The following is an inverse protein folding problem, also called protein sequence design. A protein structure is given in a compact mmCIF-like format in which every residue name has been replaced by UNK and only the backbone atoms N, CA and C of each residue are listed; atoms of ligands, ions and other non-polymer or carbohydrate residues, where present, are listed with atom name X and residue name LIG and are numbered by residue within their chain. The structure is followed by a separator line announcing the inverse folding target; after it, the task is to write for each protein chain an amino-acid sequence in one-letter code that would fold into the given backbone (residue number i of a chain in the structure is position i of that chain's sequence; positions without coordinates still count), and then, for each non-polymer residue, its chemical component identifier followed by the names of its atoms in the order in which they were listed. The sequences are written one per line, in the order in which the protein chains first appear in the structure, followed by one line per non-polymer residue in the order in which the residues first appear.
data_IF_968103132386
#
_entry.id   IF_968103132386
#
_cell.length_a   1.000
_cell.length_b   1.000
_cell.length_c   1.000
_cell.angle_alpha   90.00
_cell.angle_beta   90.00
_cell.angle_gamma   90.00
#
_symmetry.space_group_name_H-M   'P 1'
#
loop_
_entity.id
_entity.type
_entity.pdbx_description
1 polymer ?
#
# COMPACT_ATOMS: atom_id res chain seq x y z
N UNK A 1 -31.55 -34.11 -6.20
CA UNK A 1 -30.66 -33.80 -6.02
C UNK A 1 -29.63 -32.86 -6.02
N UNK A 2 -29.67 -31.34 -5.36
CA UNK A 2 -29.06 -30.31 -5.82
C UNK A 2 -27.21 -30.61 -5.26
N UNK A 3 -27.03 -30.26 -6.47
CA UNK A 3 -25.71 -30.33 -6.46
C UNK A 3 -25.06 -28.87 -6.13
N UNK A 4 -25.05 -28.73 -4.51
CA UNK A 4 -23.77 -27.27 -4.11
C UNK A 4 -23.10 -26.90 -4.81
N UNK A 5 -22.77 -26.13 -5.89
CA UNK A 5 -21.30 -25.94 -6.04
C UNK A 5 -20.63 -24.64 -5.36
N UNK A 6 -19.95 -25.30 -4.50
CA UNK A 6 -19.15 -24.89 -3.84
C UNK A 6 -17.70 -23.47 -3.92
N UNK A 7 -18.32 -22.70 -4.93
CA UNK A 7 -17.89 -20.97 -5.10
C UNK A 7 -17.12 -20.82 -3.71
N UNK A 8 -15.48 -21.38 -3.76
CA UNK A 8 -14.15 -20.90 -2.82
C UNK A 8 -14.29 -19.56 -2.91
N UNK A 9 -14.64 -18.62 -1.93
CA UNK A 9 -14.46 -17.02 -2.01
C UNK A 9 -12.97 -16.90 -2.63
N UNK A 10 -13.16 -15.63 -4.11
CA UNK A 10 -11.58 -15.62 -4.54
C UNK A 10 -11.22 -14.56 -3.35
N UNK A 11 -9.71 -14.77 -3.32
CA UNK A 11 -9.23 -14.20 -1.84
C UNK A 11 -8.60 -13.02 -2.80
N UNK A 12 -9.43 -11.69 -3.51
CA UNK A 12 -9.01 -10.46 -3.84
C UNK A 12 -7.87 -10.20 -2.94
N UNK A 13 -6.53 -10.28 -3.21
CA UNK A 13 -5.37 -9.96 -2.46
C UNK A 13 -5.91 -8.11 -2.48
N UNK A 14 -5.89 -7.29 -1.66
CA UNK A 14 -6.24 -6.23 -1.85
C UNK A 14 -4.62 -5.57 -1.48
N UNK A 15 -3.72 -5.04 -2.67
CA UNK A 15 -2.37 -4.54 -1.90
C UNK A 15 -2.99 -3.46 -1.04
N UNK A 16 -2.39 -3.65 -0.06
CA UNK A 16 -2.49 -2.28 1.33
C UNK A 16 -1.84 -0.87 0.35
N UNK A 17 -2.73 0.22 0.66
CA UNK A 17 -2.33 1.82 0.20
C UNK A 17 -0.76 1.67 1.55
N UNK A 18 -0.16 2.60 0.98
CA UNK A 18 0.92 3.49 1.76
C UNK A 18 0.82 3.83 2.74
N UNK A 19 -0.41 4.39 3.02
CA UNK A 19 -0.82 4.62 4.19
C UNK A 19 -0.78 4.08 5.58
N UNK A 20 -1.51 2.60 4.83
CA UNK A 20 -1.67 1.08 5.47
C UNK A 20 -0.38 0.89 7.06
N UNK A 21 0.64 0.74 5.37
CA UNK A 21 1.54 0.10 5.54
C UNK A 21 2.20 1.16 6.64
N UNK A 22 2.51 2.46 6.69
CA UNK A 22 2.92 3.49 7.30
C UNK A 22 2.65 3.38 8.49
N UNK A 23 1.04 3.36 8.97
CA UNK A 23 0.08 3.53 10.24
C UNK A 23 1.13 2.17 10.86
N UNK A 24 0.70 0.70 10.54
CA UNK A 24 1.56 -0.34 11.09
C UNK A 24 3.06 -0.49 11.41
N UNK A 25 3.41 0.41 10.42
CA UNK A 25 5.03 0.26 11.11
C UNK A 25 5.24 1.51 12.10
N UNK A 26 4.46 2.44 12.31
CA UNK A 26 4.55 3.14 12.99
C UNK A 26 4.44 2.62 14.47
N UNK A 27 2.83 1.59 14.11
CA UNK A 27 2.56 1.27 15.66
C UNK A 27 3.47 -0.15 16.26
N UNK A 28 3.95 -0.42 15.37
CA UNK A 28 5.75 -1.25 15.86
C UNK A 28 6.68 -0.44 16.14
N UNK A 29 7.33 0.46 15.61
CA UNK A 29 7.66 0.79 16.32
C UNK A 29 8.06 1.67 17.08
N UNK A 30 6.47 3.07 17.43
CA UNK A 30 6.11 3.48 18.49
C UNK A 30 6.43 2.80 20.39
N UNK A 31 6.41 1.48 20.06
CA UNK A 31 6.85 0.22 21.63
C UNK A 31 7.83 0.70 21.53
N UNK A 32 8.91 0.93 21.42
CA UNK A 32 10.60 1.18 21.27
C UNK A 32 10.48 2.63 22.20
N UNK A 33 10.85 2.89 23.43
CA UNK A 33 11.22 3.75 24.65
C UNK A 33 12.38 4.59 24.00
N UNK A 34 13.27 4.17 22.89
CA UNK A 34 14.14 4.70 22.78
C UNK A 34 13.75 5.93 20.90
N UNK A 35 12.82 6.12 20.64
CA UNK A 35 12.55 6.57 19.71
C UNK A 35 12.73 5.47 18.52
N UNK A 36 12.29 6.06 17.54
CA UNK A 36 12.88 5.42 16.26
C UNK A 36 12.66 6.27 14.87
N UNK A 37 13.27 5.93 13.75
CA UNK A 37 13.19 6.91 12.42
C UNK A 37 12.54 5.44 11.72
N UNK A 38 11.97 6.20 10.62
CA UNK A 38 10.88 5.66 9.70
C UNK A 38 11.16 6.43 8.31
N UNK A 39 11.68 6.04 7.32
CA UNK A 39 11.40 6.87 5.46
C UNK A 39 10.31 6.04 5.23
N UNK A 40 9.49 6.86 4.61
CA UNK A 40 8.39 6.01 3.49
C UNK A 40 8.98 6.28 2.34
N UNK A 41 8.94 5.60 1.11
CA UNK A 41 9.31 5.56 -0.50
C UNK A 41 7.88 5.53 -1.35
N UNK A 42 7.86 6.22 -2.04
CA UNK A 42 6.88 6.11 -2.82
C UNK A 42 7.36 5.68 -4.46
N UNK A 43 7.98 4.37 -4.55
CA UNK A 43 8.95 3.58 -5.77
C UNK A 43 8.07 3.81 -7.14
N UNK A 44 6.98 3.75 -7.11
CA UNK A 44 5.49 3.45 -8.23
C UNK A 44 5.76 4.86 -9.13
N UNK A 45 6.21 6.00 -8.43
CA UNK A 45 6.40 7.31 -9.22
C UNK A 45 7.42 7.26 -10.47
N UNK A 46 8.18 6.60 -9.83
CA UNK A 46 9.51 6.44 -10.79
C UNK A 46 9.49 5.20 -11.95
N UNK A 47 8.53 4.27 -12.12
CA UNK A 47 8.34 3.46 -13.23
C UNK A 47 7.00 4.03 -13.64
N UNK A 48 6.10 4.84 -13.27
CA UNK A 48 5.17 5.59 -13.85
C UNK A 48 5.84 6.68 -14.96
N UNK A 49 6.96 7.32 -14.24
CA UNK A 49 7.75 8.35 -15.35
C UNK A 49 8.37 7.51 -16.45
N UNK A 50 9.00 6.61 -15.70
CA UNK A 50 9.99 5.25 -17.00
C UNK A 50 8.95 5.24 -17.93
N UNK A 51 7.22 4.89 -17.85
CA UNK A 51 6.37 4.72 -18.88
C UNK A 51 6.09 5.64 -19.18
N UNK A 52 6.06 6.50 -18.89
CA UNK A 52 5.76 8.14 -19.42
C UNK A 52 4.35 7.93 -19.36
N UNK A 53 3.96 7.54 -18.32
CA UNK A 53 2.40 7.79 -17.62
C UNK A 53 2.25 8.80 -16.31
N UNK A 54 1.42 9.71 -17.03
CA UNK A 54 1.68 10.81 -16.13
C UNK A 54 0.28 10.67 -15.05
N UNK A 55 -0.87 10.29 -15.64
CA UNK A 55 -1.56 9.64 -14.82
C UNK A 55 -1.78 8.86 -13.79
N UNK A 56 -0.99 8.19 -14.23
CA UNK A 56 -0.37 6.86 -13.05
C UNK A 56 0.58 7.47 -11.98
N UNK A 57 1.59 8.26 -12.92
CA UNK A 57 2.25 9.21 -11.49
C UNK A 57 1.66 10.26 -10.49
N UNK A 58 0.44 10.73 -11.01
CA UNK A 58 0.03 11.81 -10.29
C UNK A 58 -0.92 11.09 -9.62
N UNK A 59 -1.28 9.73 -9.63
CA UNK A 59 -2.20 8.90 -8.96
C UNK A 59 -1.37 8.47 -7.70
N UNK A 60 -0.37 7.69 -8.18
CA UNK A 60 0.78 7.13 -6.66
C UNK A 60 1.43 8.13 -5.99
N UNK A 61 1.72 10.10 -6.55
CA UNK A 61 2.07 10.92 -5.17
C UNK A 61 1.18 10.83 -4.72
N UNK A 62 -0.51 11.45 -4.95
CA UNK A 62 -1.63 11.55 -4.32
C UNK A 62 -1.72 10.20 -3.25
N UNK A 63 -1.28 9.07 -3.28
CA UNK A 63 -1.48 7.87 -2.73
C UNK A 63 0.01 8.16 -1.63
N UNK A 64 0.93 8.45 -2.04
CA UNK A 64 1.82 8.62 -1.08
C UNK A 64 1.92 10.57 -0.35
N UNK A 65 1.30 10.67 -0.70
CA UNK A 65 1.26 11.63 0.38
C UNK A 65 -0.18 11.85 1.63
N UNK A 66 -0.44 10.69 0.87
CA UNK A 66 -2.03 10.23 2.12
C UNK A 66 -1.33 9.75 3.68
N UNK A 67 0.06 9.50 3.03
CA UNK A 67 0.98 8.80 4.13
C UNK A 67 2.05 9.08 4.85
N UNK A 68 1.78 10.72 4.49
CA UNK A 68 2.91 11.83 5.54
C UNK A 68 1.60 12.08 6.62
#
# INVERSE_FOLDING_TARGET
MLMEVSIKPLIVIKRPLPKDMTSSAIKQLSKKQKGFFLMVEGSQIDWAGHDHDIVSAMSEMKDFEKSI
#
